data_IF_390233831802
#
_entry.id   IF_390233831802
#
_cell.length_a   1.000
_cell.length_b   1.000
_cell.length_c   1.000
_cell.angle_alpha   90.00
_cell.angle_beta   90.00
_cell.angle_gamma   90.00
#
_symmetry.space_group_name_H-M   'P 1'
#
loop_
_entity.id
_entity.type
_entity.pdbx_description
1 polymer ?
#
# COMPACT_ATOMS: atom_id res chain seq x y z
N UNK A 1 -13.80 -8.82 0.95
CA UNK A 1 -12.29 -9.46 0.85
C UNK A 1 -11.92 -8.88 2.84
N UNK A 2 -11.03 -9.79 3.32
CA UNK A 2 -10.63 -9.69 4.85
C UNK A 2 -9.57 -8.49 4.69
N UNK A 3 -9.37 -7.11 5.69
CA UNK A 3 -8.45 -6.63 5.21
C UNK A 3 -8.28 -5.80 6.88
N UNK A 4 -7.06 -5.06 7.28
CA UNK A 4 -7.04 -4.20 8.36
C UNK A 4 -6.86 -2.41 8.09
N UNK A 5 -7.95 -2.31 9.44
CA UNK A 5 -7.73 -0.59 8.62
C UNK A 5 -7.53 -0.09 10.63
N UNK A 6 -6.98 0.74 10.91
CA UNK A 6 -7.09 1.66 12.10
C UNK A 6 -8.39 2.40 12.47
N UNK A 7 -8.45 2.02 13.44
CA UNK A 7 -10.55 2.42 13.98
C UNK A 7 -10.00 3.35 15.26
N UNK A 8 -9.95 4.17 15.93
CA UNK A 8 -9.47 4.77 16.59
C UNK A 8 -8.06 4.40 17.45
N UNK A 9 -7.31 4.50 16.91
CA UNK A 9 -5.85 4.20 16.86
C UNK A 9 -5.47 2.63 17.43
N UNK A 10 -6.67 1.68 16.86
CA UNK A 10 -6.61 0.37 17.15
C UNK A 10 -6.87 -0.23 15.79
N UNK A 11 -6.36 -1.38 15.23
CA UNK A 11 -6.14 -1.87 14.19
C UNK A 11 -7.71 -2.97 14.19
N UNK A 12 -7.74 -2.81 13.35
CA UNK A 12 -9.29 -3.90 13.32
C UNK A 12 -9.52 -4.54 12.06
N UNK A 13 -9.69 -5.53 11.93
CA UNK A 13 -9.82 -6.35 10.50
C UNK A 13 -11.54 -5.91 10.64
N UNK A 14 -11.61 -6.02 8.74
CA UNK A 14 -13.41 -5.76 8.42
C UNK A 14 -13.18 -6.28 7.24
N UNK A 15 -14.25 -5.93 7.04
CA UNK A 15 -14.54 -6.76 5.22
C UNK A 15 -14.88 -5.60 4.45
N UNK A 16 -14.10 -5.35 3.24
CA UNK A 16 -14.03 -4.33 2.15
C UNK A 16 -14.13 -5.31 1.09
N UNK A 17 -14.71 -4.44 0.17
CA UNK A 17 -14.79 -5.08 -1.60
C UNK A 17 -13.44 -5.12 -1.37
N UNK A 18 -13.41 -6.27 -2.68
CA UNK A 18 -11.98 -6.58 -3.51
C UNK A 18 -11.70 -5.16 -4.45
N UNK A 19 -10.12 -5.21 -4.45
CA UNK A 19 -9.75 -3.75 -5.28
C UNK A 19 -10.41 -3.85 -6.71
N UNK A 20 -10.75 -2.87 -7.26
CA UNK A 20 -11.25 -2.60 -9.11
C UNK A 20 -9.92 -1.06 -9.51
N UNK A 21 -10.40 -1.55 -10.48
CA UNK A 21 -9.60 -0.44 -11.34
C UNK A 21 -8.43 -0.48 -12.16
N UNK A 22 -7.13 0.16 -12.24
CA UNK A 22 -5.98 -0.30 -13.30
C UNK A 22 -5.60 -0.97 -12.29
N UNK A 23 -4.23 -1.51 -13.07
CA UNK A 23 -2.90 -1.56 -12.01
C UNK A 23 -2.80 -2.98 -12.09
N UNK A 24 -1.55 -3.45 -11.11
CA UNK A 24 -2.06 -5.12 -11.30
C UNK A 24 -2.12 -5.38 -10.02
N UNK A 25 -2.69 -6.41 -9.86
CA UNK A 25 -3.87 -7.17 -8.79
C UNK A 25 -2.32 -8.39 -8.56
N UNK A 26 -2.29 -8.18 -6.86
CA UNK A 26 -1.47 -8.95 -6.29
C UNK A 26 -2.36 -9.55 -5.06
N UNK A 27 -2.42 -11.02 -5.17
CA UNK A 27 -2.80 -11.87 -3.85
C UNK A 27 -1.59 -11.74 -3.30
N UNK A 28 -1.56 -11.63 -1.37
CA UNK A 28 -0.47 -10.65 -0.38
C UNK A 28 -0.90 -12.28 -0.04
N UNK A 29 0.51 -12.65 0.68
CA UNK A 29 1.11 -13.88 0.85
C UNK A 29 1.83 -13.34 2.05
N UNK A 30 2.10 -12.46 2.04
CA UNK A 30 2.90 -11.80 3.58
C UNK A 30 2.96 -10.49 3.57
N UNK A 31 2.48 -9.74 5.35
CA UNK A 31 2.96 -8.78 5.29
C UNK A 31 3.10 -8.26 6.96
N UNK A 32 4.28 -7.40 6.92
CA UNK A 32 4.89 -7.35 8.19
C UNK A 32 4.55 -5.61 8.48
N UNK A 33 4.68 -5.53 9.95
CA UNK A 33 4.49 -4.54 10.87
C UNK A 33 5.54 -3.90 10.88
N UNK A 34 5.51 -2.37 10.24
CA UNK A 34 6.76 -1.89 10.41
C UNK A 34 6.79 -0.74 11.90
N UNK A 35 7.93 -0.36 12.30
CA UNK A 35 7.87 0.57 14.18
C UNK A 35 7.02 1.63 13.43
N UNK A 36 7.20 2.06 12.19
CA UNK A 36 6.63 3.69 11.57
C UNK A 36 4.69 3.61 12.17
N UNK A 37 4.03 1.94 11.75
CA UNK A 37 2.76 1.70 11.96
C UNK A 37 2.20 2.22 13.24
N UNK A 38 2.92 1.45 14.14
CA UNK A 38 2.53 1.86 15.82
C UNK A 38 2.67 3.52 15.70
N UNK A 39 3.89 4.20 15.18
CA UNK A 39 4.00 5.56 15.71
C UNK A 39 2.35 6.03 14.92
N UNK A 40 2.37 5.69 13.70
CA UNK A 40 0.95 6.24 12.67
C UNK A 40 0.13 6.32 13.29
N UNK A 41 0.06 4.88 14.25
CA UNK A 41 -1.55 4.64 14.75
C UNK A 41 -2.04 5.18 16.11
N UNK A 42 -0.73 5.83 16.07
CA UNK A 42 -1.30 7.05 17.70
C UNK A 42 -1.36 8.20 17.25
N UNK A 43 -1.01 8.27 15.52
CA UNK A 43 -1.84 10.16 15.43
C UNK A 43 -2.95 10.01 14.17
N UNK A 44 -3.33 8.86 14.06
CA UNK A 44 -4.26 8.74 13.40
C UNK A 44 -4.22 8.94 12.01
N UNK A 45 -2.42 8.99 11.70
CA UNK A 45 -2.21 9.29 9.91
C UNK A 45 -2.72 8.39 9.01
N UNK A 46 -3.35 7.21 9.27
CA UNK A 46 -3.58 6.26 7.97
C UNK A 46 -5.23 7.19 7.19
N UNK A 47 -5.74 7.44 8.16
CA UNK A 47 -7.17 7.98 8.00
C UNK A 47 -8.08 6.95 7.41
N UNK A 48 -8.51 6.56 6.52
CA UNK A 48 -9.51 4.90 6.17
C UNK A 48 -8.80 4.11 5.02
N UNK A 49 -7.47 4.10 4.91
CA UNK A 49 -6.93 3.39 4.11
C UNK A 49 -6.95 2.32 4.61
N UNK A 50 -6.55 1.30 3.97
CA UNK A 50 -6.17 -0.52 4.78
C UNK A 50 -4.05 -0.33 4.61
N UNK A 51 -3.97 -0.77 6.09
CA UNK A 51 -2.67 -0.24 6.18
C UNK A 51 -1.81 -1.47 5.58
N UNK A 52 -0.61 -1.11 6.01
CA UNK A 52 0.71 -2.45 5.58
C UNK A 52 1.71 -1.67 4.42
N UNK A 53 3.07 -1.13 4.10
CA UNK A 53 3.98 -0.65 3.40
C UNK A 53 4.67 -2.03 3.08
N UNK A 54 4.89 -2.94 3.76
CA UNK A 54 6.02 -3.68 3.76
C UNK A 54 5.13 -5.19 3.58
N UNK A 55 5.28 -5.29 2.06
CA UNK A 55 4.71 -6.58 1.91
C UNK A 55 4.86 -7.39 0.45
N UNK A 56 4.35 -8.63 0.13
CA UNK A 56 4.87 -9.53 -0.69
C UNK A 56 3.67 -10.60 -1.38
N UNK A 57 3.79 -11.28 -2.47
CA UNK A 57 2.58 -11.63 -2.70
C UNK A 57 2.86 -11.97 -4.31
N UNK A 58 1.63 -12.74 -5.36
CA UNK A 58 1.85 -13.23 -6.53
C UNK A 58 0.92 -12.31 -7.25
N UNK A 59 1.58 -12.23 -8.42
CA UNK A 59 -0.01 -11.37 -8.87
C UNK A 59 -0.83 -12.75 -10.15
N UNK A 60 -2.01 -12.41 -10.74
CA UNK A 60 -2.48 -13.39 -11.69
C UNK A 60 -2.12 -13.98 -12.55
N UNK A 61 -0.61 -13.29 -13.08
CA UNK A 61 0.06 -14.13 -13.94
C UNK A 61 0.93 -15.24 -12.96
N UNK A 62 1.37 -15.18 -11.69
CA UNK A 62 1.79 -16.23 -11.10
C UNK A 62 3.56 -15.94 -10.77
N UNK A 63 3.51 -14.49 -11.36
CA UNK A 63 5.17 -14.09 -10.42
C UNK A 63 4.95 -13.62 -9.00
N UNK A 64 5.76 -13.97 -8.15
CA UNK A 64 6.46 -13.86 -7.12
C UNK A 64 6.95 -12.24 -6.59
N UNK A 65 6.11 -11.33 -6.12
CA UNK A 65 7.13 -9.87 -6.01
C UNK A 65 6.67 -9.54 -4.42
N UNK A 66 7.71 -8.76 -4.32
CA UNK A 66 7.66 -7.93 -3.09
C UNK A 66 7.64 -6.24 -3.58
N UNK A 67 7.05 -5.46 -3.41
CA UNK A 67 6.23 -4.57 -3.36
C UNK A 67 7.00 -3.24 -2.67
N UNK A 68 7.13 -2.46 -3.83
CA UNK A 68 7.88 -0.89 -3.51
C UNK A 68 6.74 0.04 -2.83
N UNK A 69 6.18 0.13 -2.02
CA UNK A 69 5.55 0.93 -1.09
C UNK A 69 5.44 2.62 -1.96
N UNK A 70 6.68 3.14 -2.27
CA UNK A 70 6.37 4.34 -2.87
C UNK A 70 6.69 4.73 -4.22
N UNK A 71 5.54 5.76 -4.66
CA UNK A 71 4.88 5.68 -5.51
C UNK A 71 4.88 7.26 -6.42
N UNK A 72 5.63 7.49 -7.43
CA UNK A 72 5.37 8.93 -7.77
C UNK A 72 4.31 8.87 -9.44
N UNK A 73 4.61 10.34 -10.32
CA UNK A 73 3.49 10.14 -11.08
C UNK A 73 4.23 9.55 -12.61
N UNK A 74 5.03 9.30 -12.18
CA UNK A 74 5.95 7.98 -13.28
C UNK A 74 6.59 9.02 -14.47
N UNK A 75 6.14 9.96 -14.27
CA UNK A 75 6.40 10.91 -15.59
C UNK A 75 7.24 12.18 -15.65
N UNK A 76 7.56 12.36 -14.60
CA UNK A 76 8.36 13.83 -14.55
C UNK A 76 10.06 13.96 -14.35
N UNK A 77 10.96 14.48 -14.21
CA UNK A 77 12.36 14.75 -14.44
C UNK A 77 12.62 13.79 -13.35
N UNK A 78 11.99 13.62 -11.95
CA UNK A 78 12.26 13.05 -10.93
C UNK A 78 11.98 11.79 -10.92
N UNK A 79 11.09 11.85 -11.60
CA UNK A 79 10.81 9.76 -11.38
C UNK A 79 11.00 9.00 -12.63
N UNK A 80 11.79 10.07 -13.72
CA UNK A 80 12.47 9.34 -14.88
C UNK A 80 14.28 9.36 -14.39
N UNK A 81 14.25 9.82 -13.33
CA UNK A 81 15.53 9.62 -13.22
C UNK A 81 15.75 8.61 -12.02
N UNK A 82 14.71 7.62 -11.79
CA UNK A 82 14.73 6.74 -10.52
C UNK A 82 14.66 7.53 -9.28
N UNK A 83 13.73 8.83 -9.07
CA UNK A 83 13.96 9.11 -8.23
C UNK A 83 12.33 9.36 -7.53
N UNK A 84 11.87 8.74 -7.56
CA UNK A 84 10.20 9.37 -7.10
C UNK A 84 10.09 10.01 -5.76
N UNK A 85 10.42 9.45 -4.93
CA UNK A 85 10.73 10.51 -3.58
C UNK A 85 10.38 12.03 -4.18
N UNK A 86 11.51 12.10 -5.14
CA UNK A 86 11.46 13.77 -5.23
C UNK A 86 10.74 14.23 -6.54
N UNK A 87 9.42 13.16 -6.29
CA UNK A 87 8.32 13.86 -7.58
C UNK A 87 7.55 15.32 -7.34
N UNK A 88 7.58 15.92 -8.65
CA UNK A 88 6.88 17.17 -8.56
C UNK A 88 5.76 17.08 -8.40
N UNK A 89 5.12 16.39 -8.24
CA UNK A 89 3.43 16.12 -8.21
C UNK A 89 3.30 15.35 -6.87
N UNK A 90 4.17 15.18 -5.83
CA UNK A 90 4.33 14.53 -4.54
C UNK A 90 4.23 13.03 -4.98
N UNK A 91 5.07 12.00 -3.69
CA UNK A 91 4.91 10.77 -4.12
C UNK A 91 3.63 10.40 -3.35
N UNK A 92 3.35 9.12 -3.21
CA UNK A 92 2.27 8.64 -2.60
C UNK A 92 2.72 7.46 -2.36
N UNK A 93 2.46 6.99 -0.52
CA UNK A 93 2.57 6.08 -0.25
C UNK A 93 1.77 4.77 0.49
N UNK A 94 2.02 3.36 -0.20
CA UNK A 94 0.69 2.22 -0.06
C UNK A 94 0.91 2.02 1.56
N UNK A 95 0.11 1.69 1.83
CA UNK A 95 -0.57 1.55 3.36
C UNK A 95 -0.47 2.54 4.59
N UNK A 96 -0.50 3.77 3.66
CA UNK A 96 -0.37 5.18 4.60
C UNK A 96 -1.13 6.10 3.74
N UNK A 97 -0.50 6.42 2.90
CA UNK A 97 -1.31 7.48 1.98
C UNK A 97 -2.61 7.01 0.81
N UNK A 98 -2.14 5.81 0.49
CA UNK A 98 -3.66 4.50 -0.35
C UNK A 98 -3.40 3.60 0.58
N UNK A 99 -4.52 2.47 -0.22
CA UNK A 99 -4.74 1.31 0.76
C UNK A 99 -3.39 0.49 0.25
N UNK A 100 -3.15 -0.47 1.07
CA UNK A 100 -2.08 -1.00 1.35
C UNK A 100 -2.06 -2.35 1.60
N UNK A 101 -1.09 -3.17 1.95
CA UNK A 101 -0.54 -4.86 1.86
C UNK A 101 -1.65 -5.65 3.16
N UNK A 102 -2.17 -5.27 4.19
CA UNK A 102 -2.65 -5.92 4.81
C UNK A 102 -3.94 -6.12 4.63
N UNK A 103 -4.43 -7.27 3.54
CA UNK A 103 -5.57 -7.41 2.84
C UNK A 103 -4.76 -8.54 2.19
N UNK A 104 -6.25 -9.31 1.78
CA UNK A 104 -6.10 -10.60 0.88
C UNK A 104 -5.88 -10.17 -1.00
N UNK A 105 -6.04 -8.90 -0.95
CA UNK A 105 -5.69 -9.05 -2.32
C UNK A 105 -5.47 -6.83 -2.41
N UNK A 106 -4.30 -6.62 -3.44
CA UNK A 106 -4.25 -5.53 -3.79
C UNK A 106 -4.03 -5.15 -4.93
N UNK A 107 -4.72 -3.86 -5.26
CA UNK A 107 -3.53 -3.50 -6.99
C UNK A 107 -2.72 -2.23 -6.73
N UNK A 108 -1.68 -2.76 -7.38
CA UNK A 108 -0.27 -1.84 -7.32
C UNK A 108 -0.40 -1.05 -8.43
N UNK A 109 0.24 -0.10 -8.76
CA UNK A 109 0.31 0.82 -10.36
C UNK A 109 1.45 -0.58 -10.82
N UNK A 110 1.35 -0.22 -11.94
CA UNK A 110 2.07 -1.09 -13.27
C UNK A 110 3.66 -0.64 -13.22
#
# INVERSE_FOLDING_TARGET
MKAIKVIDKTPVLVDVPAPKGDGVRVRVVSSSICGSDLHMMATGYFGDNIIGHEFAGVTDDGRAVAIEPLNGCGHCGFCDAGHSIHCEQGFSLLGVMADGGMAEYIKVPA
#
